data_IF_709208058573
#
_entry.id   IF_709208058573
#
_cell.length_a   1.000
_cell.length_b   1.000
_cell.length_c   1.000
_cell.angle_alpha   90.00
_cell.angle_beta   90.00
_cell.angle_gamma   90.00
#
_symmetry.space_group_name_H-M   'P 1'
#
loop_
_entity.id
_entity.type
_entity.pdbx_description
1 polymer ?
#
# COMPACT_ATOMS: atom_id res chain seq x y z
N UNK A 1 -1.79 -1.05 -38.67
CA UNK A 1 -0.98 -0.99 -37.49
C UNK A 1 -1.36 -1.11 -36.48
N UNK A 2 -2.65 -1.04 -36.33
CA UNK A 2 -3.54 -1.88 -34.72
C UNK A 2 -3.08 -3.12 -34.63
N UNK A 3 -2.84 -4.13 -35.73
CA UNK A 3 -2.68 -5.54 -35.45
C UNK A 3 -1.16 -6.14 -34.88
N UNK A 4 0.01 -5.49 -35.15
CA UNK A 4 1.36 -5.59 -34.72
C UNK A 4 1.25 -5.25 -33.36
N UNK A 5 0.41 -4.53 -32.66
CA UNK A 5 0.20 -3.67 -31.38
C UNK A 5 -0.27 -4.49 -30.63
N UNK A 6 -1.58 -5.57 -30.71
CA UNK A 6 -1.58 -7.02 -30.24
C UNK A 6 -0.93 -7.62 -30.36
N UNK A 7 -0.18 -8.40 -31.36
CA UNK A 7 0.45 -9.30 -31.11
C UNK A 7 2.20 -9.36 -30.14
N UNK A 8 2.30 -7.82 -30.01
CA UNK A 8 3.61 -7.52 -29.33
C UNK A 8 3.26 -7.32 -27.57
N UNK A 9 1.61 -6.97 -27.35
CA UNK A 9 0.89 -7.34 -26.46
C UNK A 9 0.86 -8.85 -25.62
N UNK A 10 0.72 -9.31 -26.46
CA UNK A 10 0.17 -10.86 -26.21
C UNK A 10 1.69 -11.40 -26.21
N UNK A 11 2.91 -11.33 -26.84
CA UNK A 11 4.01 -11.64 -27.10
C UNK A 11 5.13 -11.48 -25.29
N UNK A 12 4.61 -10.19 -24.91
CA UNK A 12 5.01 -9.70 -24.08
C UNK A 12 4.30 -10.67 -22.70
N UNK A 13 3.10 -10.47 -22.91
CA UNK A 13 2.41 -11.67 -21.39
C UNK A 13 2.62 -12.87 -21.52
N UNK A 14 2.81 -13.33 -22.76
CA UNK A 14 3.33 -14.93 -22.71
C UNK A 14 4.57 -14.98 -22.18
N UNK A 15 5.86 -14.08 -22.29
CA UNK A 15 7.12 -13.85 -21.67
C UNK A 15 7.12 -13.64 -20.16
N UNK A 16 6.33 -12.59 -19.99
CA UNK A 16 5.80 -12.52 -18.16
C UNK A 16 5.29 -14.01 -17.68
N UNK A 17 4.40 -14.75 -17.95
CA UNK A 17 4.07 -15.85 -17.97
C UNK A 17 5.07 -17.17 -17.87
N UNK A 18 6.21 -16.75 -18.47
CA UNK A 18 7.10 -18.00 -18.42
C UNK A 18 8.32 -17.29 -17.23
N UNK A 19 8.19 -16.56 -17.05
CA UNK A 19 9.03 -15.78 -15.74
C UNK A 19 8.53 -16.22 -14.87
N UNK A 20 7.59 -16.21 -14.30
CA UNK A 20 6.37 -16.51 -13.25
C UNK A 20 6.60 -17.70 -12.90
N UNK A 21 6.54 -18.82 -13.51
CA UNK A 21 6.61 -20.21 -13.63
C UNK A 21 7.69 -20.74 -13.11
N UNK A 22 9.08 -20.26 -13.19
CA UNK A 22 10.55 -20.35 -12.45
C UNK A 22 10.12 -20.06 -11.10
N UNK A 23 9.52 -18.69 -10.92
CA UNK A 23 9.55 -18.27 -9.84
C UNK A 23 8.52 -18.65 -9.04
N UNK A 24 7.74 -19.35 -9.17
CA UNK A 24 6.74 -20.73 -8.55
C UNK A 24 7.84 -22.09 -8.07
N UNK A 25 8.54 -22.36 -8.92
CA UNK A 25 8.86 -23.65 -8.47
C UNK A 25 9.96 -23.04 -7.76
N UNK A 26 11.23 -22.63 -7.25
CA UNK A 26 11.95 -22.31 -6.58
C UNK A 26 11.26 -21.88 -5.30
N UNK A 27 10.01 -21.68 -4.55
CA UNK A 27 9.46 -21.68 -3.29
C UNK A 27 9.71 -23.09 -2.61
N UNK A 28 10.56 -24.29 -3.41
CA UNK A 28 10.65 -25.58 -3.30
C UNK A 28 11.78 -26.48 -2.21
N UNK A 29 12.39 -25.41 -1.80
CA UNK A 29 13.68 -25.34 -0.79
C UNK A 29 13.87 -25.11 0.83
N UNK A 30 12.31 -24.54 1.36
CA UNK A 30 12.18 -23.54 2.40
C UNK A 30 11.59 -24.70 3.27
N UNK A 31 11.88 -26.25 2.86
CA UNK A 31 11.03 -27.40 4.68
C UNK A 31 11.81 -28.08 4.66
N UNK A 32 13.73 -27.65 4.98
CA UNK A 32 14.45 -28.96 5.64
C UNK A 32 15.43 -28.06 6.62
N UNK A 33 14.93 -27.75 8.19
CA UNK A 33 15.49 -28.13 8.81
C UNK A 33 15.35 -26.07 9.60
N UNK A 34 13.74 -25.50 9.20
CA UNK A 34 13.78 -24.25 9.48
C UNK A 34 14.04 -23.73 10.41
N UNK A 35 14.47 -22.90 11.39
CA UNK A 35 14.53 -22.22 12.79
C UNK A 35 13.28 -21.43 13.24
N UNK A 36 12.47 -22.20 14.38
CA UNK A 36 11.41 -21.82 15.20
C UNK A 36 10.59 -20.45 14.59
N UNK A 37 9.19 -20.16 14.02
CA UNK A 37 8.75 -19.46 13.26
C UNK A 37 8.77 -18.47 14.20
N UNK A 38 9.22 -17.40 14.07
CA UNK A 38 9.47 -16.46 14.37
C UNK A 38 7.76 -15.50 15.16
N UNK A 39 7.48 -15.90 16.55
CA UNK A 39 6.32 -15.56 16.61
C UNK A 39 6.04 -14.20 16.52
N UNK A 40 4.56 -13.96 15.96
CA UNK A 40 3.92 -12.68 15.62
C UNK A 40 3.91 -11.87 16.95
N UNK A 41 4.41 -10.01 16.52
CA UNK A 41 4.95 -9.15 17.62
C UNK A 41 3.28 -8.84 18.14
N UNK A 42 1.74 -9.11 17.40
CA UNK A 42 0.88 -8.64 18.25
C UNK A 42 0.28 -10.32 18.91
N UNK A 43 0.93 -11.35 19.38
CA UNK A 43 0.94 -12.23 20.27
C UNK A 43 1.30 -13.72 19.97
N UNK A 44 2.27 -14.29 20.04
CA UNK A 44 2.37 -16.16 19.52
C UNK A 44 2.41 -16.66 20.37
N UNK A 45 1.58 -16.87 21.77
CA UNK A 45 2.30 -17.60 22.60
C UNK A 45 1.42 -19.16 23.21
N UNK A 46 -0.07 -19.17 22.42
CA UNK A 46 -0.57 -19.84 22.53
C UNK A 46 -1.72 -20.81 21.87
N UNK A 47 -0.68 -21.53 20.58
CA UNK A 47 -0.98 -22.55 19.57
C UNK A 47 -1.09 -21.55 17.84
N UNK A 48 -1.06 -22.72 17.23
CA UNK A 48 -1.31 -22.88 16.10
C UNK A 48 -2.19 -21.69 14.95
N UNK A 49 -3.54 -21.78 16.07
CA UNK A 49 -4.21 -20.93 15.63
C UNK A 49 -4.53 -19.29 15.88
N UNK A 50 -3.36 -19.22 17.23
CA UNK A 50 -2.71 -17.22 17.53
C UNK A 50 -2.16 -17.23 17.14
N UNK A 51 -0.96 -17.94 16.41
CA UNK A 51 -0.08 -17.64 15.40
C UNK A 51 -0.39 -16.97 13.74
N UNK A 52 -1.64 -17.71 13.82
CA UNK A 52 -1.95 -17.62 12.13
C UNK A 52 -2.98 -16.01 12.62
N UNK A 53 -4.01 -16.41 13.40
CA UNK A 53 -4.33 -14.94 13.72
C UNK A 53 -3.55 -13.63 13.87
N UNK A 54 -2.46 -13.95 14.67
CA UNK A 54 -1.53 -12.91 14.83
C UNK A 54 -0.83 -12.23 13.48
N UNK A 55 -0.60 -13.47 12.28
CA UNK A 55 -0.33 -12.84 11.10
C UNK A 55 -1.36 -12.16 10.40
N UNK A 56 -2.52 -12.43 10.28
CA UNK A 56 -3.71 -11.74 10.05
C UNK A 56 -3.74 -10.60 10.50
N UNK A 57 -3.64 -9.92 11.64
CA UNK A 57 -3.31 -8.74 12.15
C UNK A 57 -2.87 -8.03 11.58
N UNK A 58 -0.85 -8.36 11.88
CA UNK A 58 -0.21 -7.65 10.97
C UNK A 58 -0.46 -7.67 9.66
N UNK A 59 -0.80 -8.65 8.40
CA UNK A 59 -1.57 -8.21 7.35
C UNK A 59 -2.61 -7.11 7.19
N UNK A 60 -3.83 -7.13 8.10
CA UNK A 60 -4.57 -5.77 8.48
C UNK A 60 -3.94 -4.33 8.44
N UNK A 61 -2.85 -4.51 9.38
CA UNK A 61 -2.23 -3.15 9.63
C UNK A 61 -1.31 -3.29 8.20
N UNK A 62 -0.43 -3.65 7.71
CA UNK A 62 -0.03 -3.30 6.39
C UNK A 62 -0.53 -2.65 5.71
N UNK A 63 -1.64 -3.74 5.56
CA UNK A 63 -3.34 -3.27 4.38
C UNK A 63 -3.62 -2.04 4.62
N UNK A 64 -4.14 -1.73 6.17
CA UNK A 64 -4.47 -0.15 6.71
C UNK A 64 -3.37 1.00 6.05
N UNK A 65 -1.92 0.57 6.58
CA UNK A 65 -0.54 1.68 6.24
C UNK A 65 -0.99 1.87 4.67
N UNK A 66 -1.31 0.95 3.65
CA UNK A 66 -1.19 1.23 2.09
C UNK A 66 -2.34 2.28 1.99
N UNK A 67 -3.38 1.97 2.38
CA UNK A 67 -4.30 3.05 2.33
C UNK A 67 -4.11 4.12 3.11
N UNK A 68 -3.18 4.24 3.69
CA UNK A 68 -2.72 5.75 4.85
C UNK A 68 -1.69 6.48 3.31
N UNK A 69 -0.73 5.71 3.07
CA UNK A 69 -0.34 6.38 1.69
C UNK A 69 -1.09 6.73 0.68
N UNK A 70 -1.88 6.42 0.32
CA UNK A 70 -2.79 6.63 -0.82
C UNK A 70 -3.54 7.87 -0.47
N UNK A 71 -4.46 7.80 0.86
CA UNK A 71 -4.62 9.39 1.08
C UNK A 71 -3.48 10.36 1.08
N UNK A 72 -2.61 10.39 1.67
CA UNK A 72 -1.63 11.40 1.64
C UNK A 72 -0.82 11.31 -0.03
N UNK A 73 -1.29 10.55 -0.77
CA UNK A 73 -1.00 11.10 -2.42
C UNK A 73 -2.08 11.64 -3.18
N UNK A 74 -3.43 11.28 -2.33
CA UNK A 74 -4.38 12.38 -2.65
C UNK A 74 -4.36 13.67 -2.39
N UNK A 75 -3.84 13.82 -0.77
CA UNK A 75 -3.60 15.58 -0.52
C UNK A 75 -2.81 16.10 -1.07
N UNK A 76 -1.13 15.53 -1.91
CA UNK A 76 -0.17 16.19 -2.26
C UNK A 76 -0.46 16.37 -3.60
N UNK A 77 -1.48 15.58 -4.27
CA UNK A 77 -2.22 15.98 -5.58
C UNK A 77 -2.84 17.37 -5.55
N UNK A 78 -4.04 17.65 -4.50
CA UNK A 78 -4.95 18.88 -4.39
C UNK A 78 -3.58 20.01 -4.28
N UNK A 79 -2.93 20.05 -3.33
CA UNK A 79 -2.15 20.85 -3.05
C UNK A 79 -1.04 20.88 -4.00
N UNK A 80 -0.53 20.46 -4.85
CA UNK A 80 0.07 20.78 -6.21
C UNK A 80 -0.72 21.57 -7.27
N UNK A 81 -2.09 21.12 -7.44
CA UNK A 81 -3.09 21.64 -8.39
C UNK A 81 -3.40 23.15 -7.69
N UNK A 82 -3.75 23.07 -6.68
CA UNK A 82 -3.52 25.02 -5.99
C UNK A 82 -2.77 25.42 -6.61
N UNK A 83 -1.68 25.61 -6.19
CA UNK A 83 -0.64 26.26 -6.72
C UNK A 83 -0.42 26.17 -8.01
N UNK A 84 -0.81 25.39 -8.82
CA UNK A 84 -0.74 25.48 -10.02
C UNK A 84 -1.52 26.79 -10.92
N UNK A 85 -2.95 26.58 -9.89
CA UNK A 85 -3.90 27.61 -10.59
C UNK A 85 -3.32 29.26 -9.77
N UNK A 86 -2.60 29.19 -8.40
CA UNK A 86 -2.14 30.68 -8.25
C UNK A 86 -1.03 31.22 -9.19
N UNK A 87 -0.19 29.83 -9.70
CA UNK A 87 0.91 30.57 -10.54
C UNK A 87 0.29 30.37 -12.03
N UNK A 88 -1.42 30.47 -12.71
CA UNK A 88 -1.64 30.92 -13.98
C UNK A 88 -2.53 32.49 -13.71
N UNK A 89 -2.16 33.00 -12.07
CA UNK A 89 -3.22 33.76 -12.24
C UNK A 89 -4.92 33.65 -12.03
N UNK A 90 -5.24 32.63 -11.82
CA UNK A 90 -6.72 31.64 -11.91
C UNK A 90 -7.08 31.78 -10.33
N UNK A 91 -6.35 31.25 -9.45
CA UNK A 91 -6.71 30.63 -8.07
C UNK A 91 -6.08 31.77 -6.86
N UNK A 92 -6.84 31.88 -6.10
CA UNK A 92 -6.73 32.47 -4.87
C UNK A 92 -5.41 31.84 -3.68
N UNK A 93 -5.12 33.11 -3.26
CA UNK A 93 -3.67 32.67 -1.95
C UNK A 93 -4.83 31.84 -0.60
N UNK A 94 -6.17 32.14 -0.52
CA UNK A 94 -7.18 31.61 0.38
C UNK A 94 -7.84 30.18 -0.23
N UNK A 95 -7.64 29.90 -1.46
CA UNK A 95 -7.95 28.33 -1.90
C UNK A 95 -6.83 27.60 -1.38
N UNK A 96 -5.43 27.89 -1.68
CA UNK A 96 -4.14 27.19 -1.24
C UNK A 96 -4.27 26.97 -0.02
N UNK A 97 -4.38 28.29 0.89
CA UNK A 97 -4.72 27.78 2.03
C UNK A 97 -5.45 26.72 2.97
N UNK A 98 -7.14 27.32 2.25
CA UNK A 98 -8.12 25.61 2.67
C UNK A 98 -7.55 24.69 1.98
N UNK A 99 -6.43 24.08 1.04
CA UNK A 99 -6.67 22.79 0.96
C UNK A 99 -5.08 22.58 1.52
N UNK A 100 -4.33 23.18 2.33
CA UNK A 100 -2.92 23.20 3.06
C UNK A 100 -4.01 22.69 4.51
N UNK A 101 -4.92 23.45 5.42
CA UNK A 101 -5.14 23.22 6.03
C UNK A 101 -5.83 22.52 6.44
N UNK A 102 -6.69 21.75 5.27
CA UNK A 102 -7.58 20.80 4.68
C UNK A 102 -6.96 19.07 4.81
N UNK A 103 -5.66 19.54 4.14
CA UNK A 103 -4.84 18.25 3.91
C UNK A 103 -4.39 18.11 5.52
N UNK A 104 -3.89 18.64 5.96
CA UNK A 104 -2.98 18.59 7.57
C UNK A 104 -4.22 18.13 8.46
N UNK A 105 -5.30 18.30 8.59
CA UNK A 105 -5.96 18.00 9.16
C UNK A 105 -6.89 16.82 8.85
N UNK A 106 -7.08 16.35 7.59
CA UNK A 106 -7.12 14.87 7.07
C UNK A 106 -5.83 13.71 7.16
N UNK A 107 -4.40 14.62 7.29
CA UNK A 107 -3.33 13.69 7.72
C UNK A 107 -3.30 13.05 9.11
N UNK A 108 -3.71 14.40 9.93
CA UNK A 108 -3.89 14.06 11.61
C UNK A 108 -4.83 13.17 11.84
N UNK A 109 -6.14 13.09 10.91
CA UNK A 109 -7.29 12.53 10.98
C UNK A 109 -6.94 10.74 10.79
N UNK A 110 -6.21 10.78 9.61
CA UNK A 110 -6.17 9.57 9.13
C UNK A 110 -5.00 8.34 9.92
N UNK A 111 -3.92 9.58 10.38
CA UNK A 111 -2.49 8.80 11.66
C UNK A 111 -3.59 8.52 13.03
N UNK A 112 -4.60 9.36 13.04
CA UNK A 112 -5.38 9.23 14.69
C UNK A 112 -6.07 7.83 15.12
N UNK A 113 -6.15 7.41 13.44
CA UNK A 113 -7.76 6.28 12.95
C UNK A 113 -6.28 5.21 12.87
N UNK A 114 -5.37 5.52 12.44
CA UNK A 114 -4.50 4.03 12.13
C UNK A 114 -3.85 3.88 13.77
N UNK A 115 -3.67 4.98 14.09
CA UNK A 115 -2.90 4.71 15.54
C UNK A 115 -4.20 3.75 16.72
N UNK A 116 -5.21 4.29 16.48
CA UNK A 116 -6.53 3.86 17.21
C UNK A 116 -6.58 2.35 16.94
N UNK A 117 -6.92 2.06 15.47
CA UNK A 117 -6.97 0.52 14.98
C UNK A 117 -5.90 -0.13 15.38
N UNK A 118 -4.22 0.29 15.75
CA UNK A 118 -3.36 -0.74 15.79
C UNK A 118 -3.10 -0.95 17.42
N UNK A 119 -3.75 0.01 18.00
CA UNK A 119 -4.26 -0.40 19.95
C UNK A 119 -5.33 -1.53 19.84
N UNK A 120 -5.96 -1.57 18.99
CA UNK A 120 -7.71 -2.21 19.05
C UNK A 120 -6.79 -4.14 18.42
N UNK A 121 -6.16 -4.17 17.55
CA UNK A 121 -5.88 -5.44 16.42
C UNK A 121 -4.52 -5.95 16.97
#
# INVERSE_FOLDING_TARGET
MKDTLVTLYRAALRRARLLLLPGLCWGGQVLADLASVEQPTTGGGGGTYNTVMGYIKMGGLALGLLVCVAAFLAVAHAVITSFHDIRRGKGSWTEFLLYLVGGIGLILLVIYLATKAANII
#
